data_IF_434633663943
#
_entry.id   IF_434633663943
#
_cell.length_a   1.000
_cell.length_b   1.000
_cell.length_c   1.000
_cell.angle_alpha   90.00
_cell.angle_beta   90.00
_cell.angle_gamma   90.00
#
_symmetry.space_group_name_H-M   'P 1'
#
loop_
_entity.id
_entity.type
_entity.pdbx_description
1 polymer ?
#
# COMPACT_ATOMS: atom_id res chain seq x y z
N UNK A 1 18.83 3.42 -18.81
CA UNK A 1 17.76 4.72 -19.15
C UNK A 1 16.70 3.97 -17.77
N UNK A 2 15.95 3.02 -18.09
CA UNK A 2 14.49 2.45 -17.35
C UNK A 2 15.05 2.94 -16.00
N UNK A 3 16.00 2.58 -15.43
CA UNK A 3 16.31 2.84 -14.18
C UNK A 3 16.10 4.63 -13.49
N UNK A 4 16.92 5.18 -14.38
CA UNK A 4 16.70 6.48 -14.19
C UNK A 4 15.17 7.31 -14.27
N UNK A 5 14.56 6.67 -15.51
CA UNK A 5 13.58 7.00 -15.31
C UNK A 5 12.29 6.59 -14.15
N UNK A 6 12.33 5.64 -13.62
CA UNK A 6 11.93 5.07 -12.45
C UNK A 6 12.01 5.74 -11.01
N UNK A 7 13.37 6.08 -10.94
CA UNK A 7 13.83 7.04 -10.53
C UNK A 7 13.69 8.36 -9.67
N UNK A 8 13.52 8.90 -11.20
CA UNK A 8 13.06 10.46 -11.28
C UNK A 8 11.57 10.52 -11.00
N UNK A 9 10.86 9.59 -11.81
CA UNK A 9 9.33 9.06 -11.29
C UNK A 9 9.14 9.05 -9.78
N UNK A 10 9.75 8.19 -9.19
CA UNK A 10 9.68 8.03 -7.97
C UNK A 10 10.13 9.34 -6.76
N UNK A 11 11.18 10.15 -7.05
CA UNK A 11 11.20 11.68 -6.51
C UNK A 11 9.88 12.53 -6.88
N UNK A 12 9.30 12.63 -8.08
CA UNK A 12 8.59 13.34 -8.55
C UNK A 12 7.23 13.22 -7.98
N UNK A 13 7.21 11.59 -7.64
CA UNK A 13 6.14 11.06 -7.28
C UNK A 13 5.79 11.76 -5.87
N UNK A 14 6.77 11.33 -4.60
CA UNK A 14 6.90 11.63 -3.10
C UNK A 14 6.91 13.84 -3.33
N UNK A 15 7.62 14.15 -3.86
CA UNK A 15 7.48 15.84 -4.25
C UNK A 15 6.24 16.33 -4.48
N UNK A 16 5.04 15.92 -5.56
CA UNK A 16 3.93 16.00 -5.52
C UNK A 16 3.05 15.79 -4.60
N UNK A 17 3.25 14.92 -4.05
CA UNK A 17 2.55 14.27 -2.58
C UNK A 17 2.68 15.32 -1.46
N UNK A 18 3.84 15.65 -1.20
CA UNK A 18 3.96 16.84 -0.36
C UNK A 18 3.53 17.90 -0.58
N UNK A 19 3.61 18.56 -2.22
CA UNK A 19 3.07 19.68 -2.80
C UNK A 19 0.87 19.96 -2.44
N UNK A 20 0.61 18.89 -2.09
CA UNK A 20 -1.01 18.99 -2.35
C UNK A 20 -0.90 18.71 -0.67
N UNK A 21 0.16 18.13 -0.12
CA UNK A 21 -0.43 18.17 1.91
C UNK A 21 -0.49 19.44 2.28
N UNK A 22 1.08 19.88 1.95
CA UNK A 22 1.46 21.17 2.05
C UNK A 22 0.44 22.15 1.67
N UNK A 23 -0.12 22.11 0.82
CA UNK A 23 -1.23 23.12 0.17
C UNK A 23 -2.97 22.90 1.21
N UNK A 24 -2.98 21.80 1.04
CA UNK A 24 -4.20 21.13 2.24
C UNK A 24 -4.33 21.55 3.63
N UNK A 25 -3.16 21.33 4.39
CA UNK A 25 -3.29 21.23 5.84
C UNK A 25 -3.95 22.31 6.18
N UNK A 26 -3.47 23.50 5.87
CA UNK A 26 -4.43 24.98 6.64
C UNK A 26 -5.84 25.22 6.20
N UNK A 27 -6.09 25.00 4.70
CA UNK A 27 -7.48 24.87 4.13
C UNK A 27 -8.30 23.65 5.14
N UNK A 28 -7.44 22.38 5.31
CA UNK A 28 -8.68 21.41 6.02
C UNK A 28 -8.69 22.07 7.53
N UNK A 29 -7.56 23.06 7.93
CA UNK A 29 -8.09 23.80 9.18
C UNK A 29 -9.05 24.53 9.24
N UNK A 30 -8.98 25.83 8.33
CA UNK A 30 -9.94 26.18 7.92
C UNK A 30 -11.45 25.42 7.61
N UNK A 31 -11.62 24.64 7.00
CA UNK A 31 -12.64 24.06 7.02
C UNK A 31 -13.65 23.48 7.88
N UNK A 32 -12.35 22.54 8.91
CA UNK A 32 -12.84 22.43 10.49
C UNK A 32 -13.57 23.29 11.08
N UNK A 33 -13.84 24.66 10.89
CA UNK A 33 -14.49 25.85 11.51
C UNK A 33 -15.90 25.81 11.02
N UNK A 34 -16.49 24.75 9.90
CA UNK A 34 -17.71 24.27 9.04
C UNK A 34 -18.08 23.10 10.04
N UNK A 35 -17.54 22.27 10.73
CA UNK A 35 -17.89 21.05 11.13
C UNK A 35 -16.81 19.86 10.41
N UNK A 36 -16.67 18.60 10.92
CA UNK A 36 -16.25 17.46 10.30
C UNK A 36 -16.22 17.32 9.30
N UNK A 37 -17.34 17.25 8.13
CA UNK A 37 -17.93 16.82 6.94
C UNK A 37 -17.07 17.94 6.14
N UNK A 38 -16.76 19.38 6.25
CA UNK A 38 -16.24 20.15 5.02
C UNK A 38 -14.76 19.97 5.30
N UNK A 39 -14.34 19.63 6.47
CA UNK A 39 -12.85 18.97 6.84
C UNK A 39 -12.52 17.51 6.18
N UNK A 40 -13.30 16.82 6.73
CA UNK A 40 -12.82 15.51 5.92
C UNK A 40 -13.17 15.84 4.49
N UNK A 41 -13.51 16.51 3.62
CA UNK A 41 -14.01 16.40 1.98
C UNK A 41 -12.81 17.06 1.62
N UNK A 42 -12.45 18.05 2.08
CA UNK A 42 -10.90 18.69 1.46
C UNK A 42 -9.59 18.09 1.96
N UNK A 43 -9.66 17.06 2.89
CA UNK A 43 -8.32 16.73 3.00
C UNK A 43 -8.75 14.97 2.21
N UNK A 44 -10.12 14.69 2.01
CA UNK A 44 -10.34 13.19 1.18
C UNK A 44 -9.79 14.00 -0.26
N UNK A 45 -10.29 14.97 -0.97
CA UNK A 45 -10.28 15.81 -2.29
C UNK A 45 -8.79 16.01 -2.50
N UNK A 46 -7.57 16.33 -1.50
CA UNK A 46 -6.93 16.56 -1.28
C UNK A 46 -5.95 14.99 -1.26
N UNK A 47 -6.14 14.03 -0.42
CA UNK A 47 -5.11 12.81 -0.71
C UNK A 47 -5.97 12.11 -2.00
N UNK A 48 -7.04 12.24 -2.21
CA UNK A 48 -7.26 12.15 -4.28
C UNK A 48 -6.53 12.74 -4.79
N UNK A 49 -5.91 13.99 -5.02
CA UNK A 49 -5.28 14.35 -5.45
C UNK A 49 -3.60 13.91 -5.84
N UNK A 50 -3.21 13.06 -4.75
CA UNK A 50 -1.81 12.56 -4.58
C UNK A 50 -2.51 11.27 -5.27
N UNK A 51 -3.22 10.47 -4.86
CA UNK A 51 -3.58 9.04 -5.39
C UNK A 51 -3.01 8.96 -7.07
N UNK A 52 -4.35 10.47 -7.54
CA UNK A 52 -4.78 10.05 -9.16
C UNK A 52 -3.77 10.34 -9.73
N UNK A 53 -3.18 11.70 -9.14
CA UNK A 53 -1.35 11.91 -10.37
C UNK A 53 -0.38 11.12 -9.66
N UNK A 54 -0.09 10.11 -8.39
CA UNK A 54 0.90 9.08 -8.35
C UNK A 54 0.37 7.79 -9.39
N UNK A 55 -0.98 7.33 -9.70
CA UNK A 55 -1.21 6.20 -10.37
C UNK A 55 -1.35 6.36 -11.37
N UNK A 56 -1.70 8.10 -12.06
CA UNK A 56 -2.08 8.37 -14.00
C UNK A 56 -0.36 8.65 -14.29
N UNK A 57 0.67 9.38 -13.45
CA UNK A 57 1.77 9.82 -13.63
C UNK A 57 2.99 8.21 -13.74
N UNK A 58 2.70 7.06 -13.10
CA UNK A 58 3.52 5.97 -12.94
C UNK A 58 2.79 5.31 -13.85
N UNK A 59 2.12 4.83 -14.66
CA UNK A 59 0.66 4.25 -15.84
C UNK A 59 1.48 4.96 -16.93
N UNK A 60 1.14 6.35 -17.15
CA UNK A 60 1.68 7.24 -18.36
C UNK A 60 3.12 7.02 -19.01
N UNK A 61 4.41 7.18 -17.73
CA UNK A 61 5.69 7.03 -17.81
C UNK A 61 5.84 5.61 -18.08
N UNK A 62 5.47 4.75 -17.53
CA UNK A 62 5.61 3.74 -18.30
C UNK A 62 5.07 3.16 -19.46
N UNK A 63 3.79 3.49 -19.87
CA UNK A 63 3.60 3.42 -20.99
C UNK A 63 4.19 3.92 -22.28
N UNK A 64 4.83 5.02 -22.15
CA UNK A 64 5.61 6.32 -22.49
C UNK A 64 7.22 5.37 -23.03
N UNK A 65 7.25 4.73 -21.98
CA UNK A 65 8.53 4.11 -22.03
C UNK A 65 8.79 2.74 -22.80
N UNK A 66 8.14 2.12 -22.66
CA UNK A 66 7.34 0.69 -23.19
C UNK A 66 7.40 1.04 -24.68
N UNK A 67 6.77 2.07 -25.14
CA UNK A 67 6.45 2.64 -26.55
C UNK A 67 8.01 3.04 -27.44
N UNK A 68 8.63 3.86 -26.53
CA UNK A 68 10.01 4.02 -26.67
C UNK A 68 11.03 3.27 -27.01
N UNK A 69 11.09 2.54 -25.97
CA UNK A 69 11.97 1.03 -25.92
C UNK A 69 11.66 0.25 -27.09
N UNK A 70 10.55 0.17 -27.42
CA UNK A 70 9.81 -0.46 -28.75
C UNK A 70 10.46 0.13 -30.03
N UNK A 71 10.86 1.31 -30.07
CA UNK A 71 11.19 1.80 -31.33
C UNK A 71 12.71 0.91 -31.38
N UNK A 72 13.48 0.61 -30.36
CA UNK A 72 15.11 0.48 -30.28
C UNK A 72 14.83 -1.58 -30.69
N UNK A 73 13.96 -2.08 -29.99
CA UNK A 73 14.11 -3.84 -29.64
C UNK A 73 13.11 -4.14 -30.69
N UNK A 74 12.40 -3.67 -31.76
CA UNK A 74 11.84 -4.27 -32.21
C UNK A 74 10.90 -5.30 -32.10
N UNK A 75 10.88 -6.51 -32.50
CA UNK A 75 10.58 -8.51 -32.15
C UNK A 75 10.94 -8.52 -30.83
N UNK A 76 11.99 -8.10 -30.59
CA UNK A 76 12.81 -8.16 -29.10
C UNK A 76 12.10 -8.00 -28.13
N UNK A 77 10.98 -8.50 -27.79
CA UNK A 77 10.20 -8.14 -26.55
C UNK A 77 10.52 -8.82 -25.15
N UNK A 78 11.11 -9.67 -25.18
CA UNK A 78 12.08 -10.56 -24.22
C UNK A 78 13.20 -9.41 -23.28
N UNK A 79 14.26 -9.06 -24.25
CA UNK A 79 15.12 -7.99 -23.90
C UNK A 79 14.45 -6.26 -23.95
N UNK A 80 13.46 -5.91 -24.57
CA UNK A 80 12.08 -4.78 -24.09
C UNK A 80 11.96 -4.97 -22.67
N UNK A 81 10.92 -5.86 -22.32
CA UNK A 81 10.30 -6.00 -21.03
C UNK A 81 11.48 -6.03 -19.77
N UNK A 82 12.67 -7.10 -20.35
CA UNK A 82 13.80 -7.24 -19.33
C UNK A 82 14.18 -6.05 -18.90
N UNK A 83 14.46 -4.55 -19.84
CA UNK A 83 15.18 -3.43 -19.68
C UNK A 83 14.09 -2.58 -19.48
N UNK A 84 13.10 -2.91 -19.66
CA UNK A 84 11.82 -2.10 -18.24
C UNK A 84 11.48 -2.48 -17.03
N UNK A 85 12.30 -3.21 -16.53
CA UNK A 85 12.26 -4.04 -14.65
C UNK A 85 12.85 -3.26 -14.31
N UNK A 86 13.89 -2.32 -14.95
CA UNK A 86 14.94 -1.42 -14.41
C UNK A 86 14.08 -0.31 -13.91
N UNK A 87 12.80 0.14 -14.04
CA UNK A 87 11.57 1.15 -14.08
C UNK A 87 11.05 0.80 -12.10
N UNK A 88 10.86 -0.39 -11.98
CA UNK A 88 11.05 -0.81 -10.69
C UNK A 88 11.78 -0.48 -9.60
N UNK A 89 13.27 -1.10 -9.91
CA UNK A 89 14.54 -1.22 -9.60
C UNK A 89 14.65 0.23 -9.22
N UNK A 90 14.81 1.65 -10.09
CA UNK A 90 15.11 2.70 -10.14
C UNK A 90 13.50 3.45 -9.07
N UNK A 91 12.45 2.97 -9.24
CA UNK A 91 11.75 3.76 -8.53
C UNK A 91 11.78 3.27 -6.83
N UNK A 92 11.96 2.24 -6.80
CA UNK A 92 12.43 1.20 -5.32
C UNK A 92 13.41 1.68 -4.32
N UNK A 93 14.51 2.15 -5.71
CA UNK A 93 15.70 2.85 -4.55
C UNK A 93 15.73 3.60 -4.18
N UNK A 94 15.28 4.98 -4.83
CA UNK A 94 14.51 5.83 -4.15
C UNK A 94 13.61 6.47 -2.88
N UNK A 95 12.52 5.50 -3.42
CA UNK A 95 11.83 5.07 -2.62
C UNK A 95 12.55 4.56 -1.11
N UNK A 96 13.61 4.04 -0.61
CA UNK A 96 14.03 3.30 0.39
C UNK A 96 14.88 4.61 1.15
N UNK A 97 15.30 5.22 -0.06
CA UNK A 97 15.81 6.80 0.56
C UNK A 97 15.05 7.84 1.14
N UNK A 98 13.58 7.85 0.09
CA UNK A 98 12.70 8.79 0.41
C UNK A 98 12.10 8.08 2.43
N UNK A 99 11.67 7.07 2.56
CA UNK A 99 11.04 6.58 3.61
C UNK A 99 11.82 6.42 5.02
N UNK A 100 13.29 5.94 4.61
CA UNK A 100 13.80 6.11 5.98
C UNK A 100 14.45 7.66 5.99
N UNK A 101 14.74 8.01 5.01
CA UNK A 101 15.16 9.91 5.77
C UNK A 101 14.26 10.34 6.34
N UNK A 102 13.10 10.65 5.42
CA UNK A 102 12.12 11.12 5.83
C UNK A 102 11.52 10.50 7.27
N UNK A 103 11.48 9.09 7.75
CA UNK A 103 11.01 8.75 8.59
C UNK A 103 11.90 9.26 9.69
N UNK A 104 13.04 9.15 9.57
CA UNK A 104 14.10 9.56 10.81
C UNK A 104 13.98 10.86 10.89
N UNK A 105 13.76 11.57 10.14
CA UNK A 105 13.51 12.96 10.26
C UNK A 105 11.95 13.75 11.11
N UNK A 106 11.08 12.82 10.54
CA UNK A 106 9.82 13.18 11.03
C UNK A 106 9.74 12.82 12.87
N UNK A 107 9.93 11.22 12.83
CA UNK A 107 10.53 10.99 14.14
C UNK A 107 11.08 10.92 15.40
N UNK A 108 12.04 11.38 15.02
CA UNK A 108 13.22 12.46 15.55
C UNK A 108 12.37 13.66 16.28
N UNK A 109 11.84 14.25 15.40
CA UNK A 109 11.02 15.96 15.81
C UNK A 109 9.56 15.02 16.76
N UNK A 110 8.71 14.56 15.93
CA UNK A 110 7.31 14.00 16.88
C UNK A 110 7.61 13.70 18.24
N UNK A 111 8.59 12.26 18.55
CA UNK A 111 8.98 11.80 19.99
C UNK A 111 9.83 12.89 20.76
N UNK A 112 10.58 13.97 20.25
CA UNK A 112 11.05 15.06 20.96
C UNK A 112 10.13 16.15 21.71
N UNK A 113 8.95 16.37 20.26
CA UNK A 113 7.76 17.15 20.81
C UNK A 113 7.18 16.95 21.99
N UNK A 114 6.61 15.63 21.82
CA UNK A 114 5.58 14.78 22.34
C UNK A 114 6.05 14.64 23.93
N UNK A 115 7.52 13.58 23.79
CA UNK A 115 8.06 13.64 25.40
C UNK A 115 8.11 15.13 26.49
N UNK A 116 8.64 16.31 25.96
CA UNK A 116 9.16 17.75 26.56
C UNK A 116 8.11 18.34 26.83
N UNK A 117 7.05 18.36 25.60
CA UNK A 117 5.64 19.01 25.42
C UNK A 117 4.60 18.48 26.62
N UNK A 118 4.05 17.24 26.16
CA UNK A 118 3.18 16.71 27.09
C UNK A 118 3.31 15.85 28.24
N UNK A 119 4.74 14.86 28.37
CA UNK A 119 5.31 14.37 29.84
C UNK A 119 5.93 15.24 30.92
N UNK A 120 6.77 15.99 30.69
CA UNK A 120 7.16 16.73 31.17
C UNK A 120 7.13 18.12 31.81
N UNK A 121 6.76 18.50 30.73
CA UNK A 121 6.11 20.54 30.31
C UNK A 121 4.65 20.49 30.59
N UNK A 122 3.84 19.56 30.63
CA UNK A 122 2.05 19.68 30.92
C UNK A 122 1.59 20.51 29.65
N UNK A 123 2.56 20.76 28.29
CA UNK A 123 2.16 21.53 27.37
C UNK A 123 0.69 20.78 26.69
N UNK A 124 0.10 21.31 25.83
CA UNK A 124 -0.67 20.72 25.19
C UNK A 124 0.70 20.12 23.89
N UNK A 125 -0.23 19.15 23.15
CA UNK A 125 0.12 18.49 21.63
C UNK A 125 0.26 19.84 20.90
N UNK A 126 1.41 19.87 20.22
CA UNK A 126 1.35 20.74 19.09
C UNK A 126 1.25 22.51 19.51
N UNK A 127 1.52 22.83 20.70
CA UNK A 127 1.69 24.03 21.40
C UNK A 127 2.87 24.62 20.46
N UNK A 128 2.63 25.99 20.47
CA UNK A 128 3.65 27.02 19.39
C UNK A 128 4.67 27.28 20.73
N UNK A 129 4.62 26.78 21.60
CA UNK A 129 5.48 27.62 22.39
C UNK A 129 7.07 26.55 22.31
N UNK A 130 6.72 25.22 22.28
CA UNK A 130 7.57 23.91 21.53
C UNK A 130 8.06 24.15 19.74
N UNK A 131 9.60 24.15 20.47
CA UNK A 131 10.60 24.30 19.26
C UNK A 131 10.44 23.44 18.42
N UNK A 132 10.10 21.99 18.61
CA UNK A 132 10.03 21.00 17.90
C UNK A 132 8.89 20.69 17.07
N UNK A 133 7.61 21.47 16.93
CA UNK A 133 6.51 21.61 16.51
C UNK A 133 6.31 21.64 15.08
N UNK A 134 7.05 22.41 14.73
CA UNK A 134 7.13 23.15 12.98
C UNK A 134 8.24 22.23 12.57
N UNK A 135 9.51 21.03 12.86
CA UNK A 135 9.85 19.92 12.38
C UNK A 135 9.03 18.61 12.75
N UNK A 136 8.27 18.49 13.43
CA UNK A 136 7.16 17.40 13.19
C UNK A 136 6.14 17.70 12.00
N UNK A 137 5.51 18.83 11.95
CA UNK A 137 4.71 19.13 11.17
C UNK A 137 5.24 18.65 9.77
N UNK A 138 6.30 19.66 9.96
CA UNK A 138 7.48 19.00 8.22
C UNK A 138 7.44 17.81 8.36
N UNK A 139 7.59 17.17 9.31
CA UNK A 139 8.04 15.38 9.12
C UNK A 139 6.82 14.49 8.94
N UNK A 140 5.55 15.14 8.88
CA UNK A 140 4.45 14.57 8.34
C UNK A 140 4.41 14.47 6.75
N UNK A 141 4.81 15.82 6.29
CA UNK A 141 4.77 15.97 5.09
C UNK A 141 6.25 15.26 3.97
N UNK A 142 7.07 15.42 4.60
CA UNK A 142 8.46 14.55 4.50
C UNK A 142 8.87 12.91 4.45
N UNK A 143 7.88 12.71 5.82
CA UNK A 143 8.09 11.19 5.68
C UNK A 143 6.94 10.08 5.62
N UNK A 144 5.85 10.64 5.85
CA UNK A 144 4.52 10.25 5.87
C UNK A 144 3.49 10.71 4.40
N UNK A 145 3.76 11.45 3.45
CA UNK A 145 3.38 11.87 2.26
C UNK A 145 4.41 12.06 1.08
N UNK A 146 5.61 12.39 1.26
CA UNK A 146 6.44 12.20 0.22
C UNK A 146 7.15 10.64 0.34
N UNK A 147 7.89 9.90 1.46
CA UNK A 147 8.55 8.90 1.51
C UNK A 147 7.34 7.47 1.21
N UNK A 148 5.79 7.83 1.56
CA UNK A 148 4.84 7.01 1.16
C UNK A 148 4.61 7.55 -0.12
N UNK A 149 4.51 8.19 -0.43
CA UNK A 149 4.31 8.09 -2.07
C UNK A 149 5.46 7.75 -3.03
N UNK A 150 6.81 7.45 -3.16
CA UNK A 150 7.84 7.71 -3.31
C UNK A 150 7.65 5.65 -3.36
N UNK A 151 7.48 5.19 -1.99
CA UNK A 151 7.08 3.78 -1.67
C UNK A 151 5.98 2.93 -2.73
N UNK A 152 5.00 3.38 -2.50
CA UNK A 152 3.71 3.21 -3.40
C UNK A 152 3.78 3.02 -4.96
N UNK A 153 4.24 4.19 -5.47
CA UNK A 153 4.83 3.95 -7.14
C UNK A 153 6.06 3.10 -6.62
N UNK A 154 7.28 2.31 -5.97
CA UNK A 154 8.28 1.37 -5.96
C UNK A 154 7.05 -0.29 -6.19
N UNK A 155 5.73 0.34 -5.43
CA UNK A 155 5.00 -1.23 -5.18
C UNK A 155 4.08 -1.59 -6.80
N UNK A 156 4.01 -0.16 -7.03
CA UNK A 156 3.22 -0.19 -8.46
C UNK A 156 3.77 -0.39 -9.65
N UNK A 157 5.35 0.18 -9.72
CA UNK A 157 6.13 -0.27 -10.90
C UNK A 157 7.15 -1.60 -11.02
N UNK A 158 7.13 -2.13 -9.90
CA UNK A 158 7.78 -3.58 -9.72
C UNK A 158 6.62 -4.58 -9.85
N UNK A 159 5.91 -4.47 -9.47
CA UNK A 159 4.70 -4.98 -9.78
C UNK A 159 4.05 -5.50 -11.27
N UNK A 160 3.97 -4.10 -11.48
CA UNK A 160 3.42 -4.24 -13.41
C UNK A 160 5.10 -5.09 -14.17
N UNK A 161 6.12 -4.58 -13.35
CA UNK A 161 7.26 -4.80 -14.74
C UNK A 161 7.51 -6.11 -14.25
N UNK A 162 7.45 -7.10 -12.87
CA UNK A 162 7.15 -8.44 -13.25
C UNK A 162 6.31 -9.07 -13.46
N UNK A 163 5.25 -8.65 -13.68
CA UNK A 163 4.18 -8.89 -14.96
C UNK A 163 4.42 -8.97 -16.76
N UNK A 164 4.93 -7.97 -16.51
CA UNK A 164 5.30 -7.89 -17.87
C UNK A 164 6.30 -8.78 -18.82
N UNK A 165 7.50 -8.87 -17.60
CA UNK A 165 8.50 -9.46 -18.01
C UNK A 165 8.16 -11.04 -18.14
N UNK A 166 7.41 -11.53 -17.53
CA UNK A 166 7.00 -12.71 -17.30
C UNK A 166 6.18 -13.15 -18.67
N UNK A 167 4.94 -11.94 -18.96
CA UNK A 167 3.92 -11.59 -20.18
C UNK A 167 4.62 -11.99 -21.40
N UNK A 168 6.15 -11.64 -21.36
CA UNK A 168 6.79 -11.02 -22.80
C UNK A 168 7.80 -12.57 -23.13
N UNK A 169 8.17 -13.67 -22.22
CA UNK A 169 9.00 -14.69 -22.59
C UNK A 169 7.41 -16.15 -22.52
N UNK A 170 6.23 -15.45 -22.04
CA UNK A 170 5.31 -16.32 -22.52
C UNK A 170 4.53 -16.27 -23.95
N UNK A 171 3.34 -17.06 -24.01
CA UNK A 171 2.77 -16.62 -25.98
C UNK A 171 2.57 -15.38 -26.20
N UNK A 172 2.18 -14.68 -24.75
CA UNK A 172 1.82 -13.13 -25.70
C UNK A 172 2.80 -12.62 -26.13
N UNK A 173 4.81 -12.37 -25.39
CA UNK A 173 5.58 -12.12 -26.47
C UNK A 173 5.85 -12.91 -27.28
N UNK A 174 5.84 -13.48 -27.05
CA UNK A 174 6.48 -14.92 -28.57
C UNK A 174 5.68 -14.42 -29.76
N UNK A 175 3.91 -14.55 -29.43
CA UNK A 175 2.83 -14.01 -30.89
C UNK A 175 2.80 -12.42 -30.74
N UNK A 176 3.59 -11.66 -30.39
CA UNK A 176 3.43 -9.91 -30.48
C UNK A 176 1.88 -9.73 -30.06
N UNK A 177 1.42 -10.37 -29.39
CA UNK A 177 0.14 -9.99 -28.77
C UNK A 177 0.20 -8.78 -27.51
N UNK A 178 0.63 -6.97 -28.18
CA UNK A 178 0.66 -6.29 -27.50
C UNK A 178 -0.61 -6.01 -26.09
N UNK A 179 -2.06 -6.52 -26.28
CA UNK A 179 -2.78 -6.05 -25.72
C UNK A 179 -2.71 -7.18 -24.94
N UNK A 180 -2.24 -8.21 -24.74
CA UNK A 180 -2.62 -9.78 -23.61
C UNK A 180 -0.85 -9.21 -22.70
N UNK A 181 -0.13 -8.64 -23.40
CA UNK A 181 0.93 -7.67 -22.43
C UNK A 181 0.73 -6.97 -21.75
N UNK A 182 0.40 -6.06 -21.96
CA UNK A 182 -0.19 -4.82 -21.55
C UNK A 182 -1.03 -4.74 -20.73
N UNK A 183 -1.57 -6.56 -20.13
CA UNK A 183 -2.94 -6.96 -19.53
C UNK A 183 -2.50 -5.70 -17.80
N UNK A 184 -1.59 -5.84 -17.29
CA UNK A 184 -1.43 -5.04 -16.22
C UNK A 184 -1.69 -3.98 -16.29
N UNK A 185 -1.16 -2.97 -17.44
CA UNK A 185 -1.42 -1.85 -17.54
C UNK A 185 -2.76 -1.25 -17.55
N UNK A 186 -3.55 -2.44 -18.44
CA UNK A 186 -5.22 -2.24 -18.83
C UNK A 186 -5.44 -2.33 -17.73
N UNK A 187 -5.08 -3.12 -16.41
CA UNK A 187 -6.11 -3.18 -14.93
C UNK A 187 -5.82 -2.39 -14.42
N UNK A 188 -4.73 -1.49 -14.68
CA UNK A 188 -4.06 -0.17 -13.65
C UNK A 188 -5.08 0.66 -14.36
N UNK A 189 -5.14 0.51 -15.63
CA UNK A 189 -6.41 2.00 -16.40
C UNK A 189 -7.63 1.82 -15.83
N UNK A 190 -8.04 0.45 -16.25
CA UNK A 190 -9.48 0.50 -15.10
C UNK A 190 -9.50 0.83 -13.91
N UNK A 191 -8.66 0.35 -12.81
CA UNK A 191 -8.63 1.01 -11.55
C UNK A 191 -8.42 2.24 -11.56
N UNK A 192 -8.02 3.12 -12.07
CA UNK A 192 -8.39 4.67 -12.05
C UNK A 192 -9.54 5.14 -12.37
N UNK A 193 -10.54 4.48 -13.47
CA UNK A 193 -11.71 4.75 -13.29
C UNK A 193 -12.59 4.67 -12.59
N UNK A 194 -12.05 2.76 -12.52
CA UNK A 194 -13.14 2.70 -10.77
C UNK A 194 -12.77 3.32 -9.74
N UNK A 195 -11.47 3.79 -9.40
CA UNK A 195 -11.55 4.74 -7.95
C UNK A 195 -12.04 6.02 -8.02
N UNK A 196 -12.30 6.81 -9.64
CA UNK A 196 -12.67 7.91 -9.84
C UNK A 196 -13.84 7.66 -9.36
N UNK A 197 -14.79 6.95 -9.90
CA UNK A 197 -16.13 6.59 -9.49
C UNK A 197 -16.29 6.65 -7.92
N UNK A 198 -15.61 5.72 -7.42
CA UNK A 198 -15.69 5.18 -5.68
C UNK A 198 -15.57 6.92 -5.04
N UNK A 199 -14.68 7.39 -5.88
CA UNK A 199 -14.24 8.63 -5.09
C UNK A 199 -15.25 9.59 -4.91
N UNK A 200 -16.01 9.67 -5.82
CA UNK A 200 -17.64 9.94 -5.77
C UNK A 200 -18.69 10.15 -4.60
N UNK A 201 -18.45 8.54 -3.96
CA UNK A 201 -19.64 7.99 -2.89
C UNK A 201 -19.26 8.87 -1.69
N UNK A 202 -17.59 9.44 -1.86
CA UNK A 202 -16.84 10.05 -0.70
C UNK A 202 -16.90 11.56 -0.42
N UNK A 203 -17.02 12.11 -1.68
CA UNK A 203 -16.59 13.23 -2.28
C UNK A 203 -18.04 14.16 -2.39
N UNK A 204 -19.07 13.60 -2.83
CA UNK A 204 -20.52 14.10 -3.25
C UNK A 204 -21.62 13.18 -2.84
N UNK A 205 -21.58 12.06 -3.21
CA UNK A 205 -23.05 11.51 -2.65
C UNK A 205 -23.16 11.59 -1.18
N UNK A 206 -21.79 10.97 -0.33
CA UNK A 206 -22.30 10.89 1.52
C UNK A 206 -21.33 11.71 1.64
N UNK A 207 -21.75 12.46 2.89
CA UNK A 207 -21.48 13.59 3.62
C UNK A 207 -21.07 13.21 4.77
N UNK A 208 -19.76 13.01 5.17
CA UNK A 208 -19.43 12.77 6.87
C UNK A 208 -20.51 13.87 8.03
N UNK A 209 -21.27 13.73 9.01
CA UNK A 209 -21.94 14.71 9.74
C UNK A 209 -21.03 14.21 10.93
N UNK A 210 -20.25 13.29 11.55
CA UNK A 210 -19.83 13.02 12.72
C UNK A 210 -18.57 12.24 12.94
N UNK A 211 -18.02 12.68 13.36
CA UNK A 211 -16.58 11.86 13.89
C UNK A 211 -16.63 10.70 13.76
N UNK A 212 -17.41 9.91 14.36
CA UNK A 212 -17.54 8.47 14.09
C UNK A 212 -17.92 7.90 12.82
N UNK A 213 -18.13 8.53 11.91
CA UNK A 213 -18.56 8.39 10.72
C UNK A 213 -17.21 8.61 9.32
N UNK A 214 -16.49 9.18 10.20
CA UNK A 214 -15.18 9.14 9.06
C UNK A 214 -14.01 7.84 8.72
N UNK A 215 -14.38 6.47 10.06
CA UNK A 215 -13.46 5.62 9.78
C UNK A 215 -14.48 4.42 8.85
N UNK A 216 -15.75 4.22 9.00
CA UNK A 216 -16.36 3.68 7.94
C UNK A 216 -16.90 4.26 6.81
N UNK A 217 -16.75 5.66 6.50
CA UNK A 217 -16.71 6.47 5.14
C UNK A 217 -15.71 5.87 4.09
N UNK A 218 -14.02 6.00 4.83
CA UNK A 218 -12.53 5.13 4.30
C UNK A 218 -12.63 3.96 4.02
N UNK A 219 -13.58 3.41 4.87
CA UNK A 219 -13.95 1.75 4.78
C UNK A 219 -14.57 1.47 3.77
N UNK A 220 -15.34 2.32 3.66
CA UNK A 220 -16.81 2.00 2.14
C UNK A 220 -15.53 2.10 1.25
N UNK A 221 -15.20 3.51 0.68
CA UNK A 221 -14.00 3.30 -0.55
C UNK A 221 -13.53 2.01 -0.81
N UNK A 222 -12.62 1.40 0.25
CA UNK A 222 -12.38 -0.01 0.12
C UNK A 222 -12.89 -0.96 -0.05
N UNK A 223 -13.95 -1.01 -0.01
CA UNK A 223 -15.39 -1.93 0.05
C UNK A 223 -15.93 -1.67 -1.51
N UNK A 224 -16.36 -0.45 -1.37
CA UNK A 224 -17.16 -0.01 -3.32
C UNK A 224 -15.51 -0.25 -4.12
N UNK A 225 -14.94 0.18 -3.69
CA UNK A 225 -13.48 -0.25 -5.23
C UNK A 225 -13.32 -1.52 -5.51
N UNK A 226 -12.87 -2.14 -4.58
CA UNK A 226 -12.57 -3.73 -4.03
C UNK A 226 -13.81 -4.28 -4.98
N UNK A 227 -15.48 -3.46 -5.38
CA UNK A 227 -16.72 -4.48 -5.46
C UNK A 227 -16.51 -3.84 -7.12
N UNK A 228 -16.01 -2.86 -7.09
CA UNK A 228 -16.29 -2.85 -8.77
C UNK A 228 -14.98 -3.00 -9.78
N UNK A 229 -13.87 -2.93 -8.78
CA UNK A 229 -12.68 -3.66 -9.75
C UNK A 229 -12.72 -4.76 -10.08
N UNK A 230 -13.20 -5.75 -9.02
CA UNK A 230 -13.93 -7.20 -9.40
C UNK A 230 -14.55 -7.10 -10.88
N UNK A 231 -15.56 -6.33 -11.27
CA UNK A 231 -16.13 -6.52 -12.03
C UNK A 231 -15.27 -5.72 -13.49
N UNK A 232 -14.75 -4.84 -13.01
CA UNK A 232 -13.82 -4.32 -13.86
C UNK A 232 -12.78 -5.13 -14.32
N UNK A 233 -11.80 -5.46 -13.74
CA UNK A 233 -11.00 -6.97 -13.94
C UNK A 233 -11.34 -7.95 -14.36
N UNK A 234 -12.77 -8.31 -14.21
CA UNK A 234 -13.46 -9.58 -14.87
C UNK A 234 -14.04 -8.84 -16.74
N UNK A 235 -14.22 -7.80 -17.05
CA UNK A 235 -14.53 -7.34 -18.26
C UNK A 235 -12.94 -7.01 -19.21
N UNK A 236 -11.55 -6.28 -18.49
CA UNK A 236 -10.58 -6.61 -19.01
C UNK A 236 -10.23 -7.99 -19.28
N UNK A 237 -9.81 -8.80 -18.26
CA UNK A 237 -9.58 -10.52 -18.83
C UNK A 237 -9.84 -10.41 -19.65
N UNK A 238 -11.63 -10.78 -20.15
CA UNK A 238 -12.25 -11.43 -20.99
C UNK A 238 -12.11 -10.47 -22.38
N UNK A 239 -11.71 -9.13 -22.31
CA UNK A 239 -11.75 -8.11 -23.10
C UNK A 239 -10.19 -8.06 -23.81
N UNK A 240 -9.41 -8.29 -22.72
CA UNK A 240 -7.83 -8.17 -23.46
C UNK A 240 -6.93 -9.66 -23.48
N UNK A 241 -7.98 -10.35 -22.85
CA UNK A 241 -6.50 -12.03 -22.81
C UNK A 241 -7.86 -13.30 -23.90
N UNK A 242 -6.79 -13.68 -24.16
CA UNK A 242 -7.53 -14.86 -25.46
C UNK A 242 -7.77 -15.83 -24.45
N UNK A 243 -8.81 -16.99 -24.68
CA UNK A 243 -9.62 -17.88 -23.82
C UNK A 243 -8.64 -18.87 -23.85
N UNK A 244 -7.25 -19.33 -24.12
CA UNK A 244 -6.42 -20.23 -23.72
C UNK A 244 -4.97 -19.13 -23.99
N UNK A 245 -3.66 -20.00 -23.39
CA UNK A 245 -2.85 -19.30 -24.09
C UNK A 245 -1.68 -20.24 -23.31
N UNK A 246 -0.17 -19.93 -23.40
CA UNK A 246 0.90 -20.58 -22.73
C UNK A 246 1.39 -19.17 -21.66
N UNK A 247 2.01 -19.91 -20.63
CA UNK A 247 2.73 -18.80 -19.12
C UNK A 247 4.02 -19.67 -18.92
N UNK A 248 4.97 -19.01 -18.99
CA UNK A 248 6.52 -19.96 -18.77
C UNK A 248 6.47 -19.92 -17.04
N UNK A 249 6.86 -21.19 -17.07
CA UNK A 249 6.58 -21.74 -15.80
C UNK A 249 7.99 -22.72 -15.85
N UNK A 250 9.35 -22.12 -15.15
CA UNK A 250 10.53 -22.53 -14.91
C UNK A 250 11.26 -23.26 -16.07
N UNK A 251 10.89 -23.09 -17.37
CA UNK A 251 11.31 -23.44 -18.59
C UNK A 251 10.32 -24.42 -19.84
N UNK A 252 9.49 -24.99 -18.98
CA UNK A 252 8.14 -24.94 -19.54
C UNK A 252 7.08 -24.21 -19.77
N UNK A 253 6.31 -24.51 -20.79
CA UNK A 253 4.91 -23.51 -21.36
C UNK A 253 4.08 -24.22 -20.90
N UNK A 254 3.19 -23.31 -19.77
CA UNK A 254 1.97 -24.00 -18.96
C UNK A 254 1.16 -23.37 -19.86
N UNK A 255 -0.07 -24.25 -20.31
CA UNK A 255 -1.32 -23.77 -20.68
C UNK A 255 -2.23 -23.14 -19.75
N UNK A 256 -2.67 -21.89 -19.68
CA UNK A 256 -3.43 -21.02 -18.60
C UNK A 256 -4.62 -20.74 -19.63
N UNK A 257 -5.96 -20.70 -18.92
CA UNK A 257 -7.09 -19.93 -19.78
C UNK A 257 -7.36 -18.66 -19.12
N UNK A 258 -7.54 -17.88 -19.52
CA UNK A 258 -8.05 -16.56 -19.16
C UNK A 258 -8.34 -16.28 -17.82
N UNK A 259 -9.71 -17.18 -17.10
CA UNK A 259 -10.18 -16.80 -16.14
C UNK A 259 -9.75 -17.37 -14.92
N UNK A 260 -8.25 -17.81 -14.96
CA UNK A 260 -7.86 -18.74 -14.19
C UNK A 260 -6.86 -17.18 -14.11
N UNK A 261 -6.60 -16.37 -15.08
CA UNK A 261 -5.74 -15.00 -14.63
C UNK A 261 -6.49 -14.09 -13.93
N UNK A 262 -8.28 -13.85 -14.30
CA UNK A 262 -8.49 -13.01 -13.25
C UNK A 262 -8.98 -13.39 -11.64
N UNK A 263 -9.02 -14.65 -11.24
CA UNK A 263 -8.58 -15.29 -10.16
C UNK A 263 -7.53 -14.95 -9.36
N UNK A 264 -6.49 -14.82 -10.66
CA UNK A 264 -5.21 -14.37 -9.71
C UNK A 264 -5.00 -13.19 -9.32
N UNK A 265 -5.98 -12.00 -10.42
CA UNK A 265 -5.32 -10.44 -9.95
C UNK A 265 -6.67 -10.16 -8.66
N UNK A 266 -8.10 -11.46 -9.04
CA UNK A 266 -9.07 -11.48 -8.13
C UNK A 266 -8.94 -11.29 -6.76
N UNK A 267 -8.29 -12.49 -6.10
CA UNK A 267 -7.38 -13.66 -4.87
C UNK A 267 -6.60 -11.91 -4.70
N UNK A 268 -5.97 -11.61 -5.15
CA UNK A 268 -5.06 -10.41 -4.76
C UNK A 268 -5.51 -9.65 -4.28
N UNK A 269 -6.52 -9.02 -4.91
CA UNK A 269 -7.51 -7.67 -4.26
C UNK A 269 -8.71 -8.17 -3.16
N UNK A 270 -8.86 -9.27 -3.34
CA UNK A 270 -9.76 -9.26 -1.77
C UNK A 270 -8.98 -9.66 -0.85
N UNK A 271 -7.86 -10.69 -1.23
CA UNK A 271 -6.97 -10.48 0.38
C UNK A 271 -6.46 -8.90 0.56
N UNK A 272 -6.36 -8.24 -0.15
CA UNK A 272 -5.59 -6.61 -0.07
C UNK A 272 -7.06 -6.14 0.91
N UNK A 273 -8.09 -6.42 0.59
CA UNK A 273 -9.61 -5.84 1.40
C UNK A 273 -9.56 -6.78 2.69
N UNK A 274 -8.83 -7.77 2.85
CA UNK A 274 -9.39 -8.93 4.00
C UNK A 274 -8.05 -8.12 5.26
N UNK A 275 -6.74 -7.86 4.52
CA UNK A 275 -5.67 -7.41 5.32
C UNK A 275 -6.29 -5.96 5.70
N UNK A 276 -6.67 -5.24 5.00
CA UNK A 276 -7.37 -3.38 5.69
C UNK A 276 -8.23 -4.02 6.79
N UNK A 277 -9.26 -4.64 6.15
CA UNK A 277 -9.84 -5.42 7.52
C UNK A 277 -9.89 -5.30 8.44
N UNK A 278 -8.73 -6.55 8.65
CA UNK A 278 -7.84 -7.05 9.54
C UNK A 278 -6.98 -6.04 10.38
N UNK A 279 -6.47 -4.87 9.85
CA UNK A 279 -5.59 -3.84 9.85
C UNK A 279 -6.66 -2.80 10.78
N UNK A 280 -7.37 -2.67 10.05
CA UNK A 280 -8.78 -1.80 10.82
C UNK A 280 -9.00 -2.31 12.66
N UNK A 281 -8.82 -3.92 12.42
CA UNK A 281 -9.51 -4.06 13.76
C UNK A 281 -8.22 -4.03 14.78
N UNK A 282 -7.75 -4.14 14.30
CA UNK A 282 -5.90 -4.10 15.28
C UNK A 282 -5.64 -2.46 15.09
N UNK A 283 -6.34 -1.58 14.99
CA UNK A 283 -4.93 -0.37 15.04
C UNK A 283 -6.40 0.78 15.08
N UNK A 284 -7.72 0.21 14.98
CA UNK A 284 -8.47 1.28 15.55
C UNK A 284 -9.60 1.25 16.96
N UNK A 285 -8.99 2.47 17.66
CA UNK A 285 -9.99 2.12 19.05
C UNK A 285 -11.28 2.16 19.12
N UNK A 286 -11.87 1.42 17.85
CA UNK A 286 -13.16 1.36 17.75
C UNK A 286 -13.78 0.16 18.41
N UNK A 287 -12.46 -1.26 18.48
CA UNK A 287 -12.15 -2.49 18.76
C UNK A 287 -11.63 -2.73 19.38
N UNK A 288 -11.69 -4.00 20.10
CA UNK A 288 -11.20 -4.60 21.83
C UNK A 288 -9.41 -4.59 21.68
N UNK A 289 -8.84 -4.51 20.80
CA UNK A 289 -7.55 -4.31 20.67
C UNK A 289 -6.87 -3.43 21.18
N UNK A 290 -7.03 -2.32 20.79
CA UNK A 290 -6.48 -1.37 21.01
C UNK A 290 -7.65 -0.70 22.39
N UNK A 291 -8.45 -1.10 22.81
CA UNK A 291 -8.90 -0.44 24.18
C UNK A 291 -8.53 -1.43 25.39
N UNK A 292 -7.89 -2.41 24.79
CA UNK A 292 -7.37 -3.35 25.89
C UNK A 292 -5.45 -2.97 26.53
N UNK A 293 -5.12 -2.45 24.98
CA UNK A 293 -3.83 -1.73 24.87
C UNK A 293 -4.09 -0.34 25.91
N UNK A 294 -5.11 0.22 25.61
CA UNK A 294 -5.07 1.65 26.34
C UNK A 294 -5.62 1.34 27.73
N UNK A 295 -6.25 0.24 27.96
CA UNK A 295 -6.51 -0.05 29.48
C UNK A 295 -5.72 -0.60 30.25
N UNK A 296 -4.78 -0.96 29.60
CA UNK A 296 -3.35 -1.39 29.95
C UNK A 296 -2.38 -0.54 30.47
N UNK A 297 -2.71 0.44 29.96
CA UNK A 297 -2.49 2.16 30.61
C UNK A 297 -2.38 2.01 31.97
N UNK A 298 -3.43 1.56 32.94
CA UNK A 298 -4.13 1.93 34.49
C UNK A 298 -2.97 1.17 34.98
N UNK A 299 -1.96 0.61 34.95
CA UNK A 299 -0.86 -0.09 35.54
C UNK A 299 0.40 0.45 35.38
N UNK A 300 0.61 1.08 34.44
CA UNK A 300 1.44 1.80 33.47
C UNK A 300 2.38 1.80 32.17
N UNK A 301 3.23 2.68 31.87
CA UNK A 301 3.74 2.24 30.30
C UNK A 301 4.40 0.77 30.26
N UNK A 302 4.49 0.44 31.24
CA UNK A 302 5.41 -1.25 30.80
C UNK A 302 4.39 -1.77 30.20
N UNK A 303 2.96 -2.33 31.07
CA UNK A 303 2.33 -2.76 30.50
C UNK A 303 1.25 -2.22 29.61
N UNK A 304 1.23 -0.98 28.91
CA UNK A 304 1.30 -0.94 27.99
C UNK A 304 2.28 -1.17 26.81
N UNK A 305 3.16 -0.99 26.50
CA UNK A 305 4.37 -1.60 25.58
C UNK A 305 4.01 -2.81 25.24
N UNK A 306 3.87 -3.81 26.79
CA UNK A 306 4.06 -5.46 26.56
C UNK A 306 2.89 -5.84 26.36
N UNK A 307 1.61 -5.03 26.26
CA UNK A 307 0.32 -5.09 25.32
C UNK A 307 0.45 -4.60 23.93
N UNK A 308 1.02 -4.25 23.99
CA UNK A 308 0.96 -3.07 22.21
C UNK A 308 2.26 -3.85 21.66
N UNK A 309 3.37 -4.86 21.96
CA UNK A 309 3.88 -5.74 21.30
C UNK A 309 3.50 -7.24 21.20
N UNK A 310 2.48 -7.74 22.08
CA UNK A 310 2.25 -8.50 22.08
C UNK A 310 0.40 -8.52 20.73
N UNK A 311 0.06 -7.04 20.49
CA UNK A 311 -1.05 -7.03 19.82
C UNK A 311 -0.36 -6.90 18.38
N UNK A 312 0.90 -6.89 18.53
CA UNK A 312 1.50 -6.56 17.06
C UNK A 312 1.92 -7.61 16.23
N UNK A 313 2.54 -8.93 17.32
CA UNK A 313 2.39 -9.90 17.27
C UNK A 313 1.67 -10.68 16.59
N UNK A 314 0.41 -10.67 17.36
CA UNK A 314 -0.93 -11.09 17.53
C UNK A 314 -1.46 -10.38 15.81
N UNK A 315 -1.08 -9.57 15.31
CA UNK A 315 -1.81 -8.97 14.57
C UNK A 315 -1.52 -9.64 12.78
N UNK A 316 -0.58 -10.15 12.79
CA UNK A 316 0.28 -10.64 11.60
C UNK A 316 -0.18 -12.23 10.83
N UNK A 317 -0.90 -12.46 11.84
CA UNK A 317 -1.27 -13.87 12.06
C UNK A 317 -2.41 -13.90 10.47
N UNK A 318 -3.34 -13.19 10.71
CA UNK A 318 -4.68 -13.36 9.20
C UNK A 318 -4.20 -12.51 8.07
N UNK A 319 -3.41 -11.50 8.11
CA UNK A 319 -2.62 -11.22 6.94
C UNK A 319 -1.58 -12.14 6.20
N UNK A 320 -1.07 -12.98 7.26
CA UNK A 320 0.01 -13.97 6.66
C UNK A 320 -0.68 -14.99 6.49
N UNK A 321 -1.59 -15.33 6.85
CA UNK A 321 -2.97 -16.45 6.30
C UNK A 321 -3.49 -16.07 4.92
N UNK A 322 -3.74 -14.86 4.81
CA UNK A 322 -4.31 -14.12 3.73
C UNK A 322 -3.81 -14.00 2.81
N UNK A 323 -1.89 -13.69 2.87
CA UNK A 323 -1.08 -14.09 1.46
C UNK A 323 -0.98 -15.32 1.51
N UNK A 324 -1.08 -16.40 2.13
CA UNK A 324 -0.34 -17.48 2.08
C UNK A 324 -1.52 -18.30 1.39
N UNK A 325 -2.56 -18.07 2.00
CA UNK A 325 -3.98 -18.07 1.13
C UNK A 325 -4.37 -17.87 0.29
N UNK A 326 -3.95 -16.13 -0.01
CA UNK A 326 -4.28 -15.62 -1.58
C UNK A 326 -2.81 -16.55 -2.39
N UNK A 327 -1.90 -16.71 -2.36
CA UNK A 327 -0.75 -17.61 -3.51
C UNK A 327 -1.40 -18.87 -3.27
N UNK A 328 -1.68 -19.56 -1.94
CA UNK A 328 -1.78 -20.92 -2.38
C UNK A 328 -3.60 -21.25 -3.19
N UNK A 329 -4.42 -20.27 -2.84
CA UNK A 329 -5.88 -20.25 -3.38
C UNK A 329 -5.35 -19.46 -5.30
N UNK A 330 -4.29 -18.55 -5.39
CA UNK A 330 -3.99 -18.28 -6.98
C UNK A 330 -3.35 -19.62 -7.24
N UNK A 331 -2.71 -20.49 -6.68
CA UNK A 331 -2.02 -21.94 -7.34
C UNK A 331 -3.67 -22.74 -7.48
N UNK A 332 -3.65 -23.26 -6.52
CA UNK A 332 -4.66 -23.86 -6.01
C UNK A 332 -6.53 -23.49 -6.48
N UNK A 333 -6.86 -22.45 -6.75
CA UNK A 333 -8.17 -22.29 -7.49
C UNK A 333 -8.04 -22.32 -8.86
N UNK A 334 -6.50 -22.14 -9.22
CA UNK A 334 -5.94 -22.99 -10.84
C UNK A 334 -5.82 -24.37 -10.85
N UNK A 335 -6.37 -25.24 -9.47
CA UNK A 335 -6.26 -26.77 -9.55
C UNK A 335 -7.52 -27.42 -8.46
N UNK A 336 -8.66 -26.63 -8.20
CA UNK A 336 -9.75 -26.59 -6.84
C UNK A 336 -11.05 -25.99 -7.35
N UNK A 337 -11.32 -25.46 -8.23
CA UNK A 337 -12.28 -25.52 -8.66
C UNK A 337 -13.81 -26.46 -8.32
N UNK A 338 -13.08 -27.70 -8.12
CA UNK A 338 -13.64 -28.92 -7.52
C UNK A 338 -13.62 -29.43 -5.71
N UNK A 339 -13.16 -28.73 -5.12
CA UNK A 339 -12.87 -28.61 -4.00
C UNK A 339 -14.03 -28.15 -3.24
N UNK A 340 -14.76 -26.84 -3.89
CA UNK A 340 -15.49 -25.95 -2.95
C UNK A 340 -17.05 -26.08 -3.43
N UNK A 341 -17.21 -27.02 -3.77
CA UNK A 341 -18.96 -27.90 -3.76
C UNK A 341 -18.64 -28.51 -2.00
N UNK A 342 -18.04 -28.72 -1.56
CA UNK A 342 -17.75 -29.47 -0.60
C UNK A 342 -17.94 -28.71 0.58
N UNK A 343 -17.40 -27.63 1.05
CA UNK A 343 -17.13 -26.55 2.11
C UNK A 343 -18.23 -25.42 2.27
N UNK A 344 -19.46 -25.09 1.20
CA UNK A 344 -20.50 -24.71 1.56
C UNK A 344 -21.08 -25.43 3.18
N UNK A 345 -21.02 -26.47 3.69
CA UNK A 345 -21.64 -27.02 4.41
C UNK A 345 -21.07 -26.44 6.13
N UNK A 346 -19.83 -25.39 6.04
CA UNK A 346 -19.53 -25.51 7.70
C UNK A 346 -19.55 -24.19 8.02
N UNK A 347 -19.87 -23.50 7.38
CA UNK A 347 -20.28 -22.02 7.65
C UNK A 347 -22.14 -21.56 7.99
N UNK A 348 -22.40 -22.03 9.40
CA UNK A 348 -23.21 -21.89 10.36
C UNK A 348 -23.33 -21.21 11.75
N UNK A 349 -22.40 -20.55 11.99
CA UNK A 349 -22.35 -20.77 13.63
C UNK A 349 -21.80 -19.23 13.91
N UNK A 350 -22.03 -17.72 14.06
CA UNK A 350 -22.00 -16.61 14.95
C UNK A 350 -21.45 -16.73 16.16
N UNK A 351 -21.36 -15.68 17.24
CA UNK A 351 -21.33 -13.94 16.79
C UNK A 351 -21.10 -13.53 18.51
N UNK A 352 -20.39 -12.27 18.71
CA UNK A 352 -20.26 -11.13 19.16
C UNK A 352 -19.86 -11.31 21.22
N UNK A 353 -19.40 -10.21 21.39
CA UNK A 353 -19.85 -8.36 21.56
C UNK A 353 -18.91 -8.29 23.10
N UNK A 354 -18.28 -7.33 22.75
CA UNK A 354 -17.39 -7.07 24.36
C UNK A 354 -16.49 -5.58 24.26
N UNK A 355 -17.29 -4.75 23.53
CA UNK A 355 -16.99 -3.27 23.14
C UNK A 355 -17.86 -2.13 23.87
N UNK A 356 -17.86 -1.95 25.08
CA UNK A 356 -18.04 -1.07 26.00
C UNK A 356 -17.62 -1.05 27.48
N UNK A 357 -16.42 -0.52 27.06
CA UNK A 357 -16.79 1.19 27.92
C UNK A 357 -15.35 1.75 28.80
N UNK A 358 -14.50 3.00 28.38
CA UNK A 358 -13.13 3.42 28.64
C UNK A 358 -13.89 5.05 28.67
N UNK A 359 -12.98 6.11 29.98
CA UNK A 359 -12.92 7.02 30.01
C UNK A 359 -11.90 8.43 29.71
N UNK A 360 -11.64 9.56 30.65
CA UNK A 360 -11.14 10.98 29.41
C UNK A 360 -9.35 10.76 30.24
N UNK A 361 -9.13 11.78 29.24
CA UNK A 361 -7.53 12.50 29.09
C UNK A 361 -7.00 13.18 30.10
N UNK A 362 -6.08 13.44 30.33
CA UNK A 362 -4.99 14.12 31.20
C UNK A 362 -4.72 13.27 32.56
N UNK A 363 -4.80 11.95 33.00
CA UNK A 363 -4.12 11.08 33.58
C UNK A 363 -2.52 10.45 33.91
N UNK A 364 -2.46 9.47 34.44
CA UNK A 364 -1.54 8.72 34.61
C UNK A 364 -1.60 7.78 33.45
N UNK A 365 -2.64 7.19 33.29
CA UNK A 365 -3.14 6.82 31.52
C UNK A 365 -2.88 7.08 30.58
N UNK A 366 -2.97 8.77 30.50
CA UNK A 366 -2.91 9.42 29.14
C UNK A 366 -1.39 9.75 29.04
N UNK A 367 -0.35 10.00 29.91
CA UNK A 367 1.28 9.85 30.49
C UNK A 367 1.46 8.76 29.68
N UNK A 368 1.18 7.18 30.26
CA UNK A 368 1.68 5.66 30.10
C UNK A 368 1.10 5.64 28.46
N UNK A 369 0.25 6.15 27.89
CA UNK A 369 -0.01 5.73 26.59
C UNK A 369 0.86 6.79 25.45
N UNK A 370 0.69 7.87 25.94
CA UNK A 370 1.99 8.74 25.17
C UNK A 370 3.32 7.88 25.21
N UNK A 371 4.10 7.68 26.13
CA UNK A 371 5.44 6.60 25.99
C UNK A 371 5.03 5.32 25.03
N UNK A 372 3.83 4.79 25.04
CA UNK A 372 3.50 3.60 24.15
C UNK A 372 3.62 4.45 22.84
N UNK A 373 3.03 5.42 22.59
CA UNK A 373 2.79 5.81 21.05
C UNK A 373 4.44 6.63 20.52
N UNK A 374 5.16 6.76 21.64
CA UNK A 374 6.60 7.13 21.08
C UNK A 374 7.46 6.15 21.03
N UNK A 375 7.38 5.10 21.20
CA UNK A 375 8.12 3.90 21.31
C UNK A 375 7.59 3.25 20.20
N UNK A 376 6.33 3.50 19.49
CA UNK A 376 5.66 2.64 18.37
C UNK A 376 5.79 3.89 16.92
N UNK A 377 6.39 4.68 17.21
CA UNK A 377 6.57 5.96 16.29
C UNK A 377 7.71 5.81 15.09
N UNK A 378 9.19 5.46 15.66
CA UNK A 378 10.31 4.85 14.83
C UNK A 378 9.87 3.43 14.15
N UNK A 379 8.64 2.73 14.92
CA UNK A 379 8.75 1.54 14.66
C UNK A 379 7.20 1.35 12.96
N UNK A 380 6.44 2.38 13.87
CA UNK A 380 5.45 2.33 12.27
C UNK A 380 5.63 2.95 11.11
N UNK A 381 6.50 4.21 11.36
CA UNK A 381 7.10 5.47 10.28
C UNK A 381 8.25 5.22 9.82
N UNK A 382 9.05 4.75 10.50
CA UNK A 382 10.92 4.45 10.16
C UNK A 382 10.98 2.79 9.62
N UNK A 383 11.29 2.17 10.58
CA UNK A 383 11.39 1.28 10.57
C UNK A 383 10.41 -0.15 9.89
N UNK A 384 9.36 -0.32 10.24
CA UNK A 384 7.82 -1.34 9.54
C UNK A 384 7.72 -1.03 8.23
N UNK A 385 7.50 0.10 7.75
CA UNK A 385 7.30 0.52 6.14
C UNK A 385 8.16 0.53 5.46
N UNK A 386 9.60 0.70 5.70
CA UNK A 386 10.93 0.52 5.25
C UNK A 386 11.32 -0.81 4.54
N UNK A 387 10.92 -1.89 5.30
CA UNK A 387 10.92 -3.33 5.55
C UNK A 387 10.09 -3.85 4.27
N UNK A 388 9.27 -3.60 3.64
CA UNK A 388 8.29 -4.17 2.62
C UNK A 388 9.73 -3.28 1.05
N UNK A 389 10.16 -1.84 1.43
CA UNK A 389 10.59 -1.87 0.59
C UNK A 389 12.34 -2.03 0.14
N UNK A 390 12.81 -2.73 1.41
CA UNK A 390 14.43 -3.61 1.66
C UNK A 390 13.48 -4.96 0.57
N UNK A 391 12.34 -5.96 1.09
CA UNK A 391 12.17 -6.99 0.63
C UNK A 391 11.96 -7.07 -0.79
N UNK A 392 11.21 -5.75 -1.84
CA UNK A 392 11.13 -6.36 -2.58
C UNK A 392 12.16 -5.15 -4.05
N UNK A 393 12.78 -4.25 -3.16
CA UNK A 393 13.95 -3.73 -3.76
C UNK A 393 15.11 -4.81 -4.28
N UNK A 394 14.94 -5.81 -3.07
CA UNK A 394 16.28 -7.06 -3.32
C UNK A 394 15.80 -7.81 -4.20
N UNK A 395 14.51 -8.11 -4.48
CA UNK A 395 13.96 -8.77 -5.47
C UNK A 395 14.54 -8.48 -6.76
N UNK A 396 13.99 -7.54 -7.16
CA UNK A 396 14.27 -6.85 -7.84
C UNK A 396 15.48 -6.67 -8.96
N UNK A 397 16.51 -5.82 -7.59
CA UNK A 397 18.17 -5.85 -8.01
C UNK A 397 18.41 -7.51 -8.39
N UNK A 398 18.33 -8.31 -7.41
CA UNK A 398 18.57 -9.69 -7.66
C UNK A 398 18.20 -9.84 -9.19
N UNK A 399 17.12 -9.77 -9.63
CA UNK A 399 16.39 -10.40 -10.79
C UNK A 399 16.79 -9.35 -11.94
N UNK A 400 17.53 -8.12 -11.82
CA UNK A 400 18.42 -7.63 -12.75
C UNK A 400 19.67 -7.48 -13.00
N UNK A 401 20.39 -8.48 -11.66
CA UNK A 401 21.97 -8.59 -11.44
C UNK A 401 21.84 -10.10 -11.97
N UNK A 402 20.53 -11.20 -12.42
CA UNK A 402 20.81 -12.10 -12.58
C UNK A 402 21.83 -12.95 -13.59
N UNK A 403 21.60 -11.95 -14.86
CA UNK A 403 23.20 -12.62 -15.87
C UNK A 403 24.60 -12.17 -14.86
N UNK A 404 24.60 -10.92 -14.51
CA UNK A 404 26.01 -11.27 -14.05
C UNK A 404 26.61 -11.90 -13.21
N UNK A 405 25.41 -12.26 -11.75
CA UNK A 405 25.71 -13.00 -10.95
C UNK A 405 26.16 -14.51 -10.96
N UNK A 406 25.26 -14.99 -12.08
CA UNK A 406 25.69 -16.16 -12.79
C UNK A 406 27.30 -16.68 -13.52
N UNK A 407 27.30 -15.71 -14.29
CA UNK A 407 28.34 -15.27 -15.07
C UNK A 407 30.19 -15.61 -13.78
N UNK A 408 29.70 -14.48 -12.83
CA UNK A 408 30.56 -14.04 -12.64
C UNK A 408 30.59 -14.03 -11.16
N UNK A 409 29.47 -14.49 -10.31
CA UNK A 409 29.29 -14.70 -8.86
C UNK A 409 29.98 -15.78 -8.43
N UNK A 410 29.96 -16.34 -7.54
CA UNK A 410 30.24 -17.87 -6.53
C UNK A 410 32.33 -17.54 -6.46
N UNK A 411 32.33 -16.46 -6.40
CA UNK A 411 33.88 -16.46 -6.25
C UNK A 411 34.79 -16.42 -4.73
N UNK A 412 34.00 -17.43 -3.59
CA UNK A 412 34.28 -18.06 -2.59
C UNK A 412 34.55 -19.73 -2.84
N UNK A 413 33.21 -19.89 -3.60
CA UNK A 413 33.05 -21.47 -4.12
C UNK A 413 33.80 -21.93 -5.21
N UNK A 414 34.13 -20.81 -6.17
CA UNK A 414 35.13 -20.60 -7.63
C UNK A 414 36.55 -21.07 -6.92
#
# INVERSE_FOLDING_TARGET
MAFLLGAVTSVVSGFLGMRIATFANARTTLEARRGIGAAFATAFRSGAVMGFLLSSLGLLVLYVAIKLFGLYYHDDWEGLYESITGYGLGGSSMALFGRVGGGIYTKAADVGADLVGKVERNIPEDDPRNPAVIADNVGDNVGDIAGMGSDLFGSYAESTCAALFVASISSFGADHDFAAVCYPLLISSAGLVVCLVTTLFATDFFKVKTVRGVAPALKLQLIISTALMTVAALVVTFAALPAKFTMFDFGEQKQVKNWHVFFCVAIGLWAGLAIGFTTEYFTSNAYSPVRDVADSCRTGAATNVIFGLALGYKSVIVPVLAIALSIYVAISASNSGGAWDNAKKYIEAGASEHAKSLGPKGSEAHKAAVIGDTIGDPLKDTSGPSLNILIKLMAVESLVFAPFFAAHGGLIIK
#
